data_IF_473490357038
#
_entry.id   IF_473490357038
#
_cell.length_a   1.000
_cell.length_b   1.000
_cell.length_c   1.000
_cell.angle_alpha   90.00
_cell.angle_beta   90.00
_cell.angle_gamma   90.00
#
_symmetry.space_group_name_H-M   'P 1'
#
loop_
_entity.id
_entity.type
_entity.pdbx_description
1 polymer ?
#
# COMPACT_ATOMS: atom_id res chain seq x y z
N UNK A 1 -17.71 -26.18 0.82
CA UNK A 1 -17.29 -25.13 1.92
C UNK A 1 -16.38 -24.71 2.36
N UNK A 2 -15.80 -24.06 2.29
CA UNK A 2 -14.66 -23.13 3.03
C UNK A 2 -14.65 -21.91 2.53
N UNK A 3 -15.07 -21.13 1.97
CA UNK A 3 -15.41 -19.69 2.04
C UNK A 3 -16.45 -18.75 2.57
N UNK A 4 -17.79 -19.80 3.10
CA UNK A 4 -18.48 -19.14 3.80
C UNK A 4 -18.23 -19.08 5.58
N UNK A 5 -17.49 -19.96 6.12
CA UNK A 5 -17.13 -20.67 7.12
C UNK A 5 -15.98 -19.36 7.95
N UNK A 6 -14.99 -19.03 7.03
CA UNK A 6 -14.16 -17.87 6.70
C UNK A 6 -14.64 -16.44 6.73
N UNK A 7 -15.70 -16.32 6.30
CA UNK A 7 -16.51 -14.79 5.79
C UNK A 7 -17.18 -14.63 6.94
N UNK A 8 -17.57 -15.71 7.38
CA UNK A 8 -18.37 -15.47 9.22
C UNK A 8 -17.63 -15.10 10.21
N UNK A 9 -16.37 -15.84 10.17
CA UNK A 9 -15.86 -15.55 11.50
C UNK A 9 -14.97 -14.36 11.30
N UNK A 10 -14.98 -13.53 10.14
CA UNK A 10 -14.27 -12.13 10.32
C UNK A 10 -15.73 -11.16 10.24
N UNK A 11 -17.16 -11.86 10.35
CA UNK A 11 -18.04 -10.65 10.57
C UNK A 11 -18.24 -11.00 11.77
N UNK A 12 -18.03 -11.67 12.40
CA UNK A 12 -18.10 -12.41 14.44
C UNK A 12 -16.94 -11.23 15.28
N UNK A 13 -16.00 -11.44 14.33
CA UNK A 13 -14.61 -10.72 14.99
C UNK A 13 -15.22 -9.02 14.49
N UNK A 14 -15.42 -8.89 13.23
CA UNK A 14 -15.91 -7.59 13.57
C UNK A 14 -16.94 -6.33 14.46
N UNK A 15 -18.11 -7.71 14.82
CA UNK A 15 -18.98 -7.20 15.77
C UNK A 15 -17.99 -7.41 16.68
N UNK A 16 -17.66 -8.47 17.48
CA UNK A 16 -16.78 -8.73 18.52
C UNK A 16 -16.01 -7.61 19.16
N UNK A 17 -14.78 -6.69 18.25
CA UNK A 17 -14.61 -5.41 18.24
C UNK A 17 -14.72 -4.18 17.65
N UNK A 18 -16.60 -4.02 17.28
CA UNK A 18 -16.87 -2.91 17.25
C UNK A 18 -15.94 -2.26 15.44
N UNK A 19 -15.48 -2.92 14.97
CA UNK A 19 -14.47 -2.84 13.69
C UNK A 19 -14.58 -2.99 12.52
N UNK A 20 -15.04 -2.66 11.37
CA UNK A 20 -15.66 -2.81 10.68
C UNK A 20 -14.57 -3.48 9.44
N UNK A 21 -14.62 -4.33 8.86
CA UNK A 21 -13.59 -5.24 8.37
C UNK A 21 -12.35 -4.22 7.18
N UNK A 22 -13.25 -3.20 6.72
CA UNK A 22 -11.98 -1.88 5.74
C UNK A 22 -10.78 -1.58 6.66
N UNK A 23 -10.80 -1.71 7.96
CA UNK A 23 -10.09 -1.44 9.25
C UNK A 23 -9.05 -2.64 9.54
N UNK A 24 -9.31 -3.78 9.24
CA UNK A 24 -8.61 -4.45 9.67
C UNK A 24 -7.23 -4.86 9.35
N UNK A 25 -6.83 -4.39 8.60
CA UNK A 25 -5.59 -4.27 7.65
C UNK A 25 -4.63 -3.38 8.28
N UNK A 26 -5.46 -2.34 8.61
CA UNK A 26 -4.88 -0.63 9.81
C UNK A 26 -4.54 -1.45 11.33
N UNK A 27 -5.87 -2.33 11.77
CA UNK A 27 -5.19 -3.24 13.26
C UNK A 27 -4.22 -4.22 13.16
N UNK A 28 -4.17 -4.59 12.22
CA UNK A 28 -3.29 -5.93 11.59
C UNK A 28 -1.83 -4.72 11.16
N UNK A 29 -1.61 -4.21 10.73
CA UNK A 29 -0.12 -3.10 10.71
C UNK A 29 -0.10 -2.69 12.54
N UNK A 30 -1.14 -1.86 12.71
CA UNK A 30 -0.77 -1.50 14.29
C UNK A 30 -0.68 -2.55 15.59
N UNK A 31 -1.03 -3.58 15.32
CA UNK A 31 -0.41 -4.71 16.45
C UNK A 31 0.98 -4.91 15.91
N UNK A 32 1.70 -4.44 14.78
CA UNK A 32 3.26 -5.08 15.28
C UNK A 32 3.27 -6.30 14.28
N UNK A 33 4.31 -6.40 13.27
CA UNK A 33 4.42 -7.55 12.52
C UNK A 33 5.94 -7.39 11.81
N UNK A 34 6.77 -7.70 11.07
CA UNK A 34 7.94 -7.78 10.50
C UNK A 34 8.94 -6.49 10.44
N UNK A 35 7.79 -5.70 9.03
CA UNK A 35 7.65 -4.70 8.83
C UNK A 35 7.59 -2.75 9.38
N UNK A 36 6.48 -3.31 10.40
CA UNK A 36 6.50 -2.40 11.40
C UNK A 36 6.50 -3.41 12.95
N UNK A 37 7.72 -3.12 13.28
CA UNK A 37 8.01 -4.15 14.72
C UNK A 37 6.92 -3.63 15.73
N UNK A 38 6.42 -4.23 17.21
CA UNK A 38 6.53 -3.76 18.07
C UNK A 38 7.60 -2.92 18.78
N UNK A 39 8.59 -2.63 18.42
CA UNK A 39 9.81 -1.14 19.10
C UNK A 39 8.71 0.05 18.69
N UNK A 40 8.86 -0.24 17.54
CA UNK A 40 8.74 1.06 16.58
C UNK A 40 6.58 1.64 16.88
N UNK A 41 6.49 0.80 17.66
CA UNK A 41 4.96 0.78 17.81
C UNK A 41 4.87 0.86 19.64
N UNK A 42 5.95 1.39 20.41
CA UNK A 42 6.16 1.51 21.69
C UNK A 42 5.66 2.45 22.59
N UNK A 43 6.19 3.67 21.63
CA UNK A 43 5.53 5.07 22.09
C UNK A 43 4.11 5.33 21.70
N UNK A 44 4.02 4.90 20.43
CA UNK A 44 2.09 5.08 20.54
C UNK A 44 1.39 4.06 21.12
N UNK A 45 1.58 3.16 21.52
CA UNK A 45 1.27 2.21 22.37
C UNK A 45 0.91 2.91 24.25
N UNK A 46 2.33 3.71 24.75
CA UNK A 46 2.28 4.82 25.82
C UNK A 46 1.08 5.41 25.64
N UNK A 47 0.98 6.17 24.45
CA UNK A 47 -0.30 7.07 24.67
C UNK A 47 -1.41 6.75 24.21
N UNK A 48 -1.70 5.35 24.27
CA UNK A 48 -3.38 4.85 24.17
C UNK A 48 -3.02 4.73 25.66
N UNK A 49 -2.12 4.10 26.19
CA UNK A 49 -2.52 2.97 27.36
C UNK A 49 -1.64 3.81 28.64
N UNK A 50 -2.19 4.54 29.69
CA UNK A 50 -1.09 5.06 30.72
C UNK A 50 -0.25 4.07 31.40
N UNK A 51 0.62 4.17 31.45
CA UNK A 51 2.05 3.04 32.04
C UNK A 51 1.99 1.60 31.13
N UNK A 52 2.15 2.10 30.01
CA UNK A 52 2.13 0.99 29.26
C UNK A 52 3.40 -0.28 29.32
N UNK A 53 3.45 -0.91 29.78
CA UNK A 53 4.68 -1.77 29.61
C UNK A 53 4.14 -3.55 29.29
N UNK A 54 5.09 -3.69 28.35
CA UNK A 54 4.91 -5.23 27.31
C UNK A 54 4.93 -6.46 28.28
N UNK A 55 5.57 -6.36 29.38
CA UNK A 55 5.40 -7.54 30.15
C UNK A 55 4.20 -7.83 31.00
N UNK A 56 3.18 -6.26 31.28
CA UNK A 56 2.35 -6.36 32.54
C UNK A 56 0.98 -6.16 31.75
N UNK A 57 0.93 -5.54 30.52
CA UNK A 57 0.07 -4.66 29.62
C UNK A 57 -0.77 -6.25 28.97
N UNK A 58 -2.23 -6.76 28.88
CA UNK A 58 -2.58 -7.18 28.08
C UNK A 58 -2.79 -7.53 26.81
N UNK A 59 -2.49 -8.49 25.95
CA UNK A 59 -3.04 -8.08 24.44
C UNK A 59 -4.23 -7.78 24.24
N UNK A 60 -4.97 -8.37 24.97
CA UNK A 60 -6.48 -7.77 24.71
C UNK A 60 -6.63 -5.88 25.31
N UNK A 61 -6.04 -5.66 26.40
CA UNK A 61 -6.01 -4.51 26.05
C UNK A 61 -5.29 -3.49 25.39
N UNK A 62 -4.59 -3.89 25.08
CA UNK A 62 -3.81 -3.37 23.55
C UNK A 62 -4.75 -3.22 22.41
N UNK A 63 -5.15 -4.43 22.08
CA UNK A 63 -5.99 -4.38 21.04
C UNK A 63 -7.40 -3.39 21.30
N UNK A 64 -8.10 -3.50 22.47
CA UNK A 64 -9.00 -2.49 23.24
C UNK A 64 -8.64 -1.06 22.41
N UNK A 65 -7.42 -0.95 23.16
CA UNK A 65 -6.98 0.14 22.60
C UNK A 65 -6.24 1.16 21.23
N UNK A 66 -6.04 0.15 20.50
CA UNK A 66 -5.67 0.51 19.32
C UNK A 66 -7.40 0.51 18.54
N UNK A 67 -8.07 -0.46 18.39
CA UNK A 67 -9.36 0.05 17.50
C UNK A 67 -10.05 1.06 18.43
N UNK A 68 -10.04 1.53 19.70
CA UNK A 68 -10.60 2.81 19.74
C UNK A 68 -10.14 3.70 18.98
N UNK A 69 -8.63 3.79 19.05
CA UNK A 69 -7.82 4.77 18.17
C UNK A 69 -8.23 4.45 16.95
N UNK A 70 -8.81 3.91 16.27
CA UNK A 70 -9.15 3.67 14.44
C UNK A 70 -10.52 3.44 14.73
N UNK A 71 -11.06 3.73 15.67
CA UNK A 71 -12.82 4.17 15.45
C UNK A 71 -12.69 5.49 15.72
N UNK A 72 -12.12 6.38 16.17
CA UNK A 72 -12.43 7.41 17.09
C UNK A 72 -11.66 8.48 15.42
N UNK A 73 -10.61 8.28 15.30
CA UNK A 73 -9.10 9.08 14.26
C UNK A 73 -8.77 8.42 13.42
N UNK A 74 -9.14 7.38 12.63
CA UNK A 74 -8.95 7.10 11.54
C UNK A 74 -9.53 7.31 10.32
N UNK A 75 -9.26 7.56 9.45
CA UNK A 75 -9.82 7.48 7.78
C UNK A 75 -9.21 6.65 7.24
N UNK A 76 -9.34 5.68 6.50
CA UNK A 76 -8.57 4.44 5.70
C UNK A 76 -7.61 4.90 4.83
N UNK A 77 -8.65 5.98 4.23
CA UNK A 77 -8.15 6.70 2.49
C UNK A 77 -6.69 7.07 3.16
N UNK A 78 -6.68 7.64 4.54
CA UNK A 78 -5.32 8.67 4.36
C UNK A 78 -4.27 8.48 5.29
N UNK A 79 -3.51 7.24 5.10
CA UNK A 79 -2.65 7.04 5.66
C UNK A 79 -1.40 7.51 6.26
N UNK A 80 -1.44 8.63 5.14
CA UNK A 80 -0.09 9.49 6.11
C UNK A 80 -0.78 10.33 6.95
N UNK A 81 -1.61 10.47 7.57
CA UNK A 81 -2.51 11.71 8.26
C UNK A 81 -2.52 10.58 9.75
N UNK A 82 -3.09 9.52 9.37
CA UNK A 82 -2.83 8.12 10.28
C UNK A 82 -1.04 8.00 11.02
N UNK A 83 -0.50 7.87 10.16
CA UNK A 83 0.59 7.54 10.32
C UNK A 83 1.15 9.08 11.36
N UNK A 84 0.87 10.06 10.83
CA UNK A 84 0.75 11.47 11.99
C UNK A 84 0.44 11.43 13.22
N UNK A 85 -0.74 10.85 13.82
CA UNK A 85 -1.18 10.36 14.67
C UNK A 85 -0.51 9.50 15.24
N UNK A 86 -0.08 8.28 15.09
CA UNK A 86 0.91 7.71 15.54
C UNK A 86 2.03 8.30 15.96
N UNK A 87 3.00 8.72 14.91
CA UNK A 87 4.36 9.04 15.15
C UNK A 87 4.68 10.21 15.62
N UNK A 88 3.49 11.26 15.65
CA UNK A 88 3.40 12.17 15.95
C UNK A 88 3.85 13.82 14.84
N UNK A 89 5.01 12.98 13.74
CA UNK A 89 4.58 13.81 12.52
C UNK A 89 4.85 12.93 11.12
N UNK A 90 4.50 13.59 9.97
CA UNK A 90 4.26 12.91 8.53
C UNK A 90 5.63 12.85 7.88
N UNK A 91 6.66 13.78 8.65
CA UNK A 91 7.94 13.14 8.10
C UNK A 91 8.90 11.92 8.83
N UNK A 92 8.14 11.60 10.02
CA UNK A 92 8.57 10.11 10.87
C UNK A 92 9.19 9.12 9.90
N UNK A 93 9.96 8.77 10.09
CA UNK A 93 10.64 7.47 8.95
C UNK A 93 9.89 6.55 9.02
N UNK A 94 8.85 6.23 10.71
CA UNK A 94 8.42 5.18 10.82
C UNK A 94 6.56 5.35 9.82
N UNK A 95 6.40 6.46 9.46
CA UNK A 95 5.18 6.35 8.59
C UNK A 95 5.42 5.75 7.55
N UNK A 96 6.79 5.52 6.47
CA UNK A 96 7.05 5.25 5.51
C UNK A 96 6.65 3.09 5.71
N UNK A 97 7.06 3.10 6.80
CA UNK A 97 6.91 1.88 7.64
C UNK A 97 5.66 1.07 7.54
N UNK A 98 4.62 2.18 7.85
CA UNK A 98 3.52 1.92 8.38
C UNK A 98 2.68 1.49 6.87
N UNK A 99 2.74 2.49 6.23
CA UNK A 99 2.26 2.50 5.20
C UNK A 99 2.72 1.03 4.14
N UNK A 100 3.76 0.39 4.05
CA UNK A 100 4.16 -0.30 3.79
C UNK A 100 3.54 -1.85 4.05
N UNK A 101 3.49 -1.67 5.53
CA UNK A 101 2.72 -2.50 6.43
C UNK A 101 1.37 -2.60 6.21
N UNK A 102 0.55 -1.45 5.91
CA UNK A 102 -0.83 -1.52 6.14
C UNK A 102 -0.54 -2.41 4.16
N UNK A 103 0.07 -1.57 3.26
CA UNK A 103 -0.38 -2.06 1.83
C UNK A 103 0.28 -3.66 2.26
N UNK A 104 1.12 -4.44 2.75
CA UNK A 104 1.42 -5.72 2.77
C UNK A 104 0.00 -6.57 3.00
N UNK A 105 -0.80 -6.44 3.98
CA UNK A 105 -1.64 -7.16 4.68
C UNK A 105 -2.83 -6.76 3.34
N UNK A 106 -3.35 -5.60 3.08
CA UNK A 106 -4.00 -5.14 1.60
C UNK A 106 -3.66 -6.11 0.93
N UNK A 107 -2.20 -6.08 0.38
CA UNK A 107 -2.34 -7.56 -0.73
C UNK A 107 -2.38 -8.71 -0.65
N UNK A 108 -2.17 -9.08 0.67
CA UNK A 108 -2.84 -10.52 0.97
C UNK A 108 -4.17 -10.82 1.05
N UNK A 109 -5.03 -9.60 0.42
CA UNK A 109 -6.65 -9.71 0.56
C UNK A 109 -7.11 -9.95 -0.76
N UNK A 110 -7.84 -10.70 -0.93
CA UNK A 110 -8.57 -11.09 -1.89
C UNK A 110 -8.72 -10.07 -3.07
N UNK A 111 -9.34 -9.12 -2.46
CA UNK A 111 -9.36 -7.88 -3.26
C UNK A 111 -8.24 -7.13 -3.02
N UNK A 112 -7.05 -7.11 -2.35
CA UNK A 112 -5.67 -6.55 -2.89
C UNK A 112 -5.26 -7.65 -3.53
N UNK A 113 -4.91 -9.01 -3.66
CA UNK A 113 -4.56 -10.02 -4.81
C UNK A 113 -5.04 -9.30 -6.02
N UNK A 114 -6.07 -9.28 -6.22
CA UNK A 114 -6.88 -8.62 -7.39
C UNK A 114 -6.22 -7.45 -7.76
N UNK A 115 -6.06 -6.67 -7.30
CA UNK A 115 -5.54 -5.41 -6.90
C UNK A 115 -3.90 -5.23 -7.43
N UNK A 116 -3.15 -5.96 -7.13
CA UNK A 116 -1.73 -6.17 -7.05
C UNK A 116 -1.11 -6.00 -8.01
N UNK A 117 -0.96 -5.00 -8.45
CA UNK A 117 0.67 -5.04 -9.86
C UNK A 117 2.07 -5.09 -9.37
N UNK A 118 2.47 -6.81 -9.22
CA UNK A 118 3.51 -6.46 -8.84
C UNK A 118 4.60 -4.95 -9.32
N UNK A 119 5.54 -4.36 -8.52
CA UNK A 119 6.01 -3.26 -9.05
C UNK A 119 6.87 -3.67 -10.38
N UNK A 120 6.26 -3.36 -11.62
CA UNK A 120 7.60 -3.68 -12.76
C UNK A 120 8.85 -2.55 -12.35
N UNK A 121 9.89 -3.13 -11.83
CA UNK A 121 10.97 -2.64 -11.28
C UNK A 121 11.70 -2.94 -12.93
N UNK A 122 11.46 -2.20 -13.77
CA UNK A 122 11.73 -2.91 -15.20
C UNK A 122 11.77 -2.53 -16.71
N UNK A 123 11.39 -0.95 -16.37
CA UNK A 123 11.72 -0.38 -17.76
C UNK A 123 12.68 0.16 -17.94
N UNK A 124 13.30 -0.81 -19.07
CA UNK A 124 14.48 -0.84 -19.16
C UNK A 124 13.67 -1.01 -20.68
N UNK A 125 13.59 -0.25 -21.52
CA UNK A 125 13.24 -0.07 -22.99
C UNK A 125 14.46 0.16 -23.37
N UNK A 126 15.52 -0.58 -23.95
CA UNK A 126 16.48 -0.30 -24.83
C UNK A 126 15.95 -0.15 -26.38
N UNK A 127 16.03 1.01 -27.22
CA UNK A 127 16.32 1.29 -27.95
C UNK A 127 15.40 0.42 -29.76
N UNK A 128 15.18 1.62 -30.61
CA UNK A 128 14.10 0.98 -31.58
C UNK A 128 14.54 0.04 -32.15
N UNK A 129 14.26 -1.35 -32.28
CA UNK A 129 14.73 -2.28 -33.39
C UNK A 129 14.06 -1.42 -34.90
N UNK A 130 14.76 -1.79 -35.99
CA UNK A 130 14.91 -1.82 -37.11
C UNK A 130 14.03 -2.64 -37.47
N UNK A 131 13.01 -2.74 -38.64
CA UNK A 131 12.61 -3.59 -38.94
C UNK A 131 12.41 -3.17 -40.55
N UNK A 132 12.98 -3.75 -41.75
CA UNK A 132 12.70 -3.76 -42.71
C UNK A 132 11.50 -3.56 -43.21
N UNK A 133 11.47 -2.86 -44.12
CA UNK A 133 10.21 -3.29 -44.99
C UNK A 133 10.20 -2.10 -46.34
N UNK A 134 11.10 -2.38 -46.93
CA UNK A 134 10.67 -2.90 -48.83
C UNK A 134 9.67 -2.32 -49.23
N UNK A 135 9.05 -1.24 -49.96
CA UNK A 135 7.90 -1.28 -50.54
C UNK A 135 8.12 0.17 -51.70
N UNK A 136 7.81 -0.51 -53.24
CA UNK A 136 8.11 0.49 -54.41
C UNK A 136 7.43 1.74 -54.04
N UNK A 137 8.06 2.62 -54.80
CA UNK A 137 7.45 3.82 -55.37
C UNK A 137 8.24 3.91 -56.67
N UNK A 138 7.77 3.91 -58.07
CA UNK A 138 7.90 4.59 -58.91
C UNK A 138 6.81 5.83 -59.53
N UNK A 139 7.25 6.61 -60.68
CA UNK A 139 6.21 7.67 -60.65
C UNK A 139 6.95 9.04 -60.42
N UNK A 140 7.76 9.73 -61.27
CA UNK A 140 7.73 10.80 -61.76
C UNK A 140 7.31 12.09 -61.03
N UNK A 141 8.03 12.91 -61.48
CA UNK A 141 7.86 14.34 -61.64
C UNK A 141 9.40 14.69 -62.42
N UNK A 142 8.43 15.82 -63.74
CA UNK A 142 9.29 16.41 -65.14
C UNK A 142 11.14 16.87 -64.46
N UNK A 143 11.55 16.84 -65.51
CA UNK A 143 12.23 17.75 -66.64
C UNK A 143 12.25 19.37 -65.77
N UNK A 144 13.23 19.95 -65.86
CA UNK A 144 13.56 20.77 -66.84
C UNK A 144 15.34 21.74 -67.06
N UNK A 145 15.37 21.66 -67.83
CA UNK A 145 17.05 21.28 -68.28
C UNK A 145 17.33 22.94 -68.37
N UNK A 146 18.46 22.99 -68.48
CA UNK A 146 19.53 24.59 -68.66
C UNK A 146 19.71 25.37 -67.74
N UNK A 147 21.00 25.95 -67.46
CA UNK A 147 22.23 26.27 -68.05
C UNK A 147 23.63 26.45 -67.92
N UNK A 148 24.67 26.16 -68.25
CA UNK A 148 26.16 26.18 -68.01
C UNK A 148 26.40 27.87 -67.85
N UNK A 149 27.71 28.43 -68.15
CA UNK A 149 28.68 27.75 -66.67
C UNK A 149 29.23 29.78 -66.67
N UNK A 150 29.96 29.98 -65.70
CA UNK A 150 31.20 31.01 -66.00
C UNK A 150 31.94 30.65 -64.22
#
# INVERSE_FOLDING_TARGET
GSLETKEFILDEVARGLGLSRNYFCLLAALMGNYLLTETHLRDFYATLIPGYEKQTTSQEEVIRAVVKFIVSRCDVNNLLTIGAHVFGSVSDPRVAKFKESVQYFLNGTKDGFLRYKPFSSGRRDAGPRHAAQHHQQHQSYSRNDNQEPQ
#
